data_IF_041284022249
#
_entry.id   IF_041284022249
#
_cell.length_a   1.000
_cell.length_b   1.000
_cell.length_c   1.000
_cell.angle_alpha   90.00
_cell.angle_beta   90.00
_cell.angle_gamma   90.00
#
_symmetry.space_group_name_H-M   'P 1'
#
loop_
_entity.id
_entity.type
_entity.pdbx_description
1 polymer ?
#
# COMPACT_ATOMS: atom_id res chain seq x y z
N UNK A 1 -22.68 -20.65 27.09
CA UNK A 1 -23.12 -19.63 27.82
C UNK A 1 -23.24 -18.13 27.52
N UNK A 2 -22.21 -16.97 27.86
CA UNK A 2 -22.73 -15.66 27.92
C UNK A 2 -23.43 -15.29 26.28
N UNK A 3 -22.91 -16.50 24.95
CA UNK A 3 -23.91 -16.71 23.84
C UNK A 3 -25.05 -16.87 23.65
N UNK A 4 -25.62 -17.82 24.54
CA UNK A 4 -26.38 -18.90 24.44
C UNK A 4 -27.90 -17.60 24.04
N UNK A 5 -27.49 -16.47 24.83
CA UNK A 5 -28.58 -15.81 24.98
C UNK A 5 -28.82 -14.12 24.28
N UNK A 6 -27.64 -14.37 23.26
CA UNK A 6 -27.42 -14.01 21.75
C UNK A 6 -28.31 -14.52 21.07
N UNK A 7 -28.47 -15.63 21.26
CA UNK A 7 -28.59 -16.72 19.99
C UNK A 7 -30.35 -16.58 19.98
N UNK A 8 -30.86 -16.72 21.46
CA UNK A 8 -32.20 -16.64 21.69
C UNK A 8 -33.12 -15.53 21.47
N UNK A 9 -32.13 -13.61 21.34
CA UNK A 9 -32.03 -12.48 21.35
C UNK A 9 -32.88 -12.38 20.06
N UNK A 10 -33.72 -11.59 19.52
CA UNK A 10 -33.83 -10.91 18.40
C UNK A 10 -33.10 -10.53 17.71
N UNK A 11 -33.18 -10.45 16.54
CA UNK A 11 -32.00 -9.94 15.22
C UNK A 11 -32.14 -8.57 15.52
N UNK A 12 -30.68 -7.86 16.10
CA UNK A 12 -30.61 -6.28 15.84
C UNK A 12 -30.58 -5.77 14.35
N UNK A 13 -31.46 -4.44 14.37
CA UNK A 13 -31.17 -3.99 12.97
C UNK A 13 -30.00 -3.69 12.16
N UNK A 14 -29.30 -4.30 11.08
CA UNK A 14 -28.51 -3.99 10.30
C UNK A 14 -28.22 -2.39 9.97
N UNK A 15 -29.12 -1.78 9.55
CA UNK A 15 -29.20 -0.36 9.83
C UNK A 15 -28.75 0.32 10.93
N UNK A 16 -28.75 -0.09 12.09
CA UNK A 16 -28.34 0.06 13.32
C UNK A 16 -26.79 1.00 13.37
N UNK A 17 -26.54 2.71 13.51
CA UNK A 17 -25.77 3.24 13.23
C UNK A 17 -24.95 3.45 14.75
N UNK A 18 -23.70 2.86 15.77
CA UNK A 18 -23.34 2.68 16.58
C UNK A 18 -22.06 3.44 16.65
N UNK A 19 -21.90 4.91 15.48
CA UNK A 19 -21.15 6.07 16.11
C UNK A 19 -21.44 6.93 16.96
N UNK A 20 -21.07 8.29 16.66
CA UNK A 20 -21.44 9.71 17.27
C UNK A 20 -21.37 10.93 16.06
N UNK A 21 -21.91 11.87 16.60
CA UNK A 21 -21.86 12.87 15.85
C UNK A 21 -20.55 13.48 15.72
N UNK A 22 -19.59 13.26 16.55
CA UNK A 22 -17.95 13.80 16.39
C UNK A 22 -17.28 12.63 14.97
N UNK A 23 -17.98 11.49 14.80
CA UNK A 23 -17.00 10.88 13.40
C UNK A 23 -17.18 11.73 12.64
N UNK A 24 -15.91 11.70 11.82
CA UNK A 24 -15.60 12.34 10.35
C UNK A 24 -14.85 11.58 10.07
N UNK A 25 -13.95 11.71 8.47
CA UNK A 25 -12.74 11.29 7.62
C UNK A 25 -12.43 12.59 6.74
N UNK A 26 -11.68 13.11 7.25
CA UNK A 26 -11.42 14.03 6.30
C UNK A 26 -10.11 14.45 5.22
N UNK A 27 -10.25 14.14 4.45
CA UNK A 27 -8.70 14.33 3.55
C UNK A 27 -8.89 15.77 2.94
N UNK A 28 -7.48 16.15 2.88
CA UNK A 28 -6.91 16.85 1.85
C UNK A 28 -5.73 16.82 1.35
N UNK A 29 -5.45 17.25 -0.22
CA UNK A 29 -4.96 17.27 -1.12
C UNK A 29 -4.38 17.94 -1.97
N UNK A 30 -3.08 18.18 -1.34
CA UNK A 30 -2.41 19.46 -2.78
C UNK A 30 -1.41 19.08 -3.64
N UNK A 31 -1.45 19.26 -4.91
CA UNK A 31 -0.29 18.84 -5.85
C UNK A 31 0.16 19.92 -6.76
N UNK A 32 1.41 19.87 -7.52
CA UNK A 32 1.77 20.73 -7.99
C UNK A 32 2.40 19.95 -9.49
N UNK A 33 2.66 19.81 -10.53
CA UNK A 33 3.31 19.56 -11.35
C UNK A 33 3.66 19.96 -12.42
N UNK A 34 4.78 20.37 -12.49
CA UNK A 34 5.87 21.32 -13.81
C UNK A 34 6.73 20.07 -14.98
N UNK A 35 6.18 20.07 -15.87
CA UNK A 35 6.74 19.02 -17.00
C UNK A 35 7.89 20.16 -18.05
N UNK A 36 8.48 20.02 -18.39
CA UNK A 36 9.48 20.35 -19.37
C UNK A 36 9.56 18.88 -20.34
N UNK A 37 9.72 19.45 -21.75
CA UNK A 37 9.60 18.46 -22.83
C UNK A 37 10.41 18.86 -23.69
N UNK A 38 11.42 18.54 -24.32
CA UNK A 38 12.36 19.02 -25.71
C UNK A 38 12.35 17.78 -26.70
N UNK A 39 12.52 18.18 -27.65
CA UNK A 39 13.07 17.30 -29.04
C UNK A 39 14.43 17.69 -29.56
N UNK A 40 15.12 16.71 -28.94
CA UNK A 40 16.55 17.10 -29.47
C UNK A 40 16.80 16.52 -30.98
N UNK A 41 16.46 15.68 -31.32
CA UNK A 41 16.27 15.37 -32.70
C UNK A 41 14.52 14.64 -32.92
N UNK A 42 14.18 14.92 -34.52
CA UNK A 42 12.79 13.78 -34.77
C UNK A 42 12.73 12.38 -34.13
N UNK A 43 13.53 11.81 -33.32
CA UNK A 43 13.53 10.26 -32.76
C UNK A 43 14.26 10.23 -31.36
N UNK A 44 14.25 11.33 -30.92
CA UNK A 44 14.99 11.85 -29.35
C UNK A 44 14.04 12.90 -28.38
N UNK A 45 13.48 12.19 -27.70
CA UNK A 45 13.09 13.64 -26.78
C UNK A 45 13.39 13.29 -25.40
N UNK A 46 13.91 14.95 -24.56
CA UNK A 46 14.01 14.54 -23.21
C UNK A 46 13.07 15.26 -22.67
N UNK A 47 12.78 14.62 -21.41
CA UNK A 47 11.78 15.12 -20.82
C UNK A 47 12.15 15.24 -19.21
N UNK A 48 11.90 16.37 -18.33
CA UNK A 48 12.33 16.61 -17.13
C UNK A 48 10.57 16.51 -16.41
N UNK A 49 10.55 16.04 -15.32
CA UNK A 49 8.76 16.04 -14.37
C UNK A 49 9.13 16.06 -13.12
N UNK A 50 8.88 17.23 -12.84
CA UNK A 50 9.03 17.81 -11.50
C UNK A 50 7.53 17.58 -10.81
N UNK A 51 7.51 16.54 -10.00
CA UNK A 51 6.12 16.58 -8.82
C UNK A 51 6.27 16.89 -7.12
N UNK A 52 5.52 17.67 -6.74
CA UNK A 52 5.06 17.64 -5.58
C UNK A 52 3.92 17.27 -5.29
N UNK A 53 3.47 16.27 -4.11
CA UNK A 53 2.48 16.48 -3.70
C UNK A 53 2.30 16.60 -1.82
N UNK A 54 0.90 16.74 -1.32
CA UNK A 54 0.88 16.71 0.23
C UNK A 54 -0.60 16.39 0.51
N UNK A 55 -0.75 14.96 1.30
CA UNK A 55 -1.45 14.49 1.61
C UNK A 55 -2.20 14.56 3.15
N UNK A 56 -3.00 15.24 3.50
CA UNK A 56 -3.61 15.54 5.14
C UNK A 56 -4.83 14.37 5.21
N UNK A 57 -4.60 13.85 6.16
CA UNK A 57 -5.51 12.73 6.63
C UNK A 57 -5.86 12.71 7.79
N UNK A 58 -7.34 13.33 8.13
CA UNK A 58 -7.53 13.21 9.92
C UNK A 58 -8.73 12.69 9.90
N UNK A 59 -9.29 11.70 10.68
CA UNK A 59 -10.35 11.04 10.86
C UNK A 59 -10.54 10.58 12.96
N UNK A 60 -12.02 11.19 13.08
CA UNK A 60 -12.07 10.20 14.49
C UNK A 60 -13.71 9.26 13.73
N UNK A 61 -13.01 8.27 14.27
CA UNK A 61 -14.10 6.78 13.90
C UNK A 61 -14.52 6.32 15.51
N UNK A 62 -16.11 6.48 15.52
CA UNK A 62 -16.48 5.25 16.73
C UNK A 62 -16.72 4.24 15.88
N UNK A 63 -16.47 2.67 16.84
CA UNK A 63 -17.03 1.73 16.01
C UNK A 63 -17.07 1.22 17.23
N UNK A 64 -18.11 -0.21 17.31
CA UNK A 64 -18.29 -1.36 18.52
C UNK A 64 -17.13 -2.09 18.43
N UNK A 65 -16.83 -2.70 19.73
CA UNK A 65 -15.41 -3.42 20.07
C UNK A 65 -16.13 -5.20 19.45
N UNK A 66 -14.82 -5.32 18.60
CA UNK A 66 -15.34 -6.59 18.41
C UNK A 66 -15.46 -7.90 19.46
N UNK A 67 -16.34 -9.08 19.22
CA UNK A 67 -16.40 -10.07 19.98
C UNK A 67 -17.44 -9.58 21.47
N UNK A 68 -18.00 -11.28 21.68
CA UNK A 68 -19.40 -10.45 22.60
C UNK A 68 -19.08 -10.54 24.14
N UNK A 69 -17.78 -10.29 24.25
CA UNK A 69 -16.69 -9.91 25.42
C UNK A 69 -17.15 -8.68 25.97
N UNK A 70 -17.48 -7.65 24.88
CA UNK A 70 -17.78 -6.41 24.82
C UNK A 70 -19.23 -6.02 24.93
N UNK A 71 -20.09 -6.81 24.95
CA UNK A 71 -21.25 -6.72 25.25
C UNK A 71 -21.69 -6.81 26.77
N UNK A 72 -22.30 -6.19 27.46
CA UNK A 72 -22.89 -5.68 28.84
C UNK A 72 -24.25 -5.81 28.53
N UNK A 73 -24.95 -6.91 29.45
CA UNK A 73 -25.87 -7.60 29.62
C UNK A 73 -26.86 -7.83 30.58
N UNK A 74 -27.06 -6.32 31.98
CA UNK A 74 -27.37 -6.89 33.30
C UNK A 74 -28.49 -7.29 33.35
N UNK A 75 -29.80 -7.53 32.98
CA UNK A 75 -30.68 -8.14 32.88
C UNK A 75 -31.06 -9.13 31.15
N UNK A 76 -30.55 -10.54 31.49
CA UNK A 76 -30.56 -10.98 29.91
C UNK A 76 -31.46 -10.82 29.50
N UNK A 77 -32.89 -10.84 30.09
CA UNK A 77 -34.39 -10.69 29.44
C UNK A 77 -34.79 -9.73 28.94
N UNK A 78 -34.46 -8.56 29.61
CA UNK A 78 -34.60 -7.38 28.35
C UNK A 78 -33.01 -6.95 28.09
N UNK A 79 -33.29 -6.94 25.94
CA UNK A 79 -32.57 -6.41 25.42
C UNK A 79 -32.43 -5.02 25.09
N UNK A 80 -33.39 -3.92 26.29
CA UNK A 80 -32.96 -2.56 26.14
C UNK A 80 -32.05 -2.22 27.09
N UNK A 81 -31.49 -3.05 28.05
CA UNK A 81 -30.58 -2.88 29.09
C UNK A 81 -28.98 -3.27 28.52
N UNK A 82 -29.01 -3.98 27.13
CA UNK A 82 -27.88 -4.61 26.85
C UNK A 82 -27.55 -3.42 25.93
N UNK A 83 -26.01 -3.17 26.72
CA UNK A 83 -24.83 -1.73 25.92
C UNK A 83 -23.51 -2.66 25.04
N UNK A 84 -23.19 -1.95 24.56
CA UNK A 84 -21.97 -2.53 23.61
C UNK A 84 -20.52 -1.53 23.92
N UNK A 85 -19.39 -1.69 24.05
CA UNK A 85 -18.16 -0.65 24.29
C UNK A 85 -17.92 -0.41 23.12
N UNK A 86 -17.89 1.05 23.18
CA UNK A 86 -17.14 1.43 21.90
C UNK A 86 -15.90 1.84 21.91
N UNK A 87 -15.56 1.97 20.54
CA UNK A 87 -13.71 1.93 20.52
C UNK A 87 -13.37 3.01 19.84
N UNK A 88 -12.84 4.44 20.20
CA UNK A 88 -12.66 5.30 18.85
C UNK A 88 -11.54 5.24 18.42
N UNK A 89 -11.25 5.39 17.07
CA UNK A 89 -10.14 5.27 16.09
C UNK A 89 -9.73 6.40 15.87
N UNK A 90 -8.48 6.86 15.69
CA UNK A 90 -8.10 8.13 15.76
C UNK A 90 -6.84 8.40 14.79
N UNK A 91 -6.82 9.70 13.86
CA UNK A 91 -5.56 9.38 13.00
C UNK A 91 -5.38 11.09 12.76
N UNK A 92 -4.30 11.62 12.83
CA UNK A 92 -3.49 12.85 12.48
C UNK A 92 -2.29 12.97 11.50
N UNK A 93 -2.50 12.43 10.03
CA UNK A 93 -1.18 11.91 9.49
C UNK A 93 -1.12 13.38 8.30
N UNK A 94 0.28 13.49 8.17
CA UNK A 94 0.97 14.18 6.57
C UNK A 94 1.36 13.27 5.71
N UNK A 95 1.34 13.13 4.57
CA UNK A 95 2.03 12.66 3.79
C UNK A 95 2.83 13.66 2.66
N UNK A 96 4.15 13.77 2.37
CA UNK A 96 4.45 14.71 1.04
C UNK A 96 5.05 13.82 0.68
N UNK A 97 5.02 14.23 -0.73
CA UNK A 97 6.27 13.77 -2.06
C UNK A 97 6.88 14.89 -2.51
N UNK A 98 7.94 14.42 -3.46
CA UNK A 98 8.49 15.57 -3.96
C UNK A 98 9.56 14.34 -4.78
N UNK A 99 8.81 14.41 -6.22
CA UNK A 99 9.95 13.39 -7.57
C UNK A 99 10.95 14.44 -8.36
N UNK A 100 11.40 14.29 -8.29
CA UNK A 100 11.91 14.71 -10.15
C UNK A 100 12.43 13.51 -11.22
N UNK A 101 12.13 13.58 -12.12
CA UNK A 101 12.88 12.66 -13.16
C UNK A 101 12.95 13.02 -14.47
N UNK A 102 14.46 13.00 -14.75
CA UNK A 102 14.59 13.24 -15.92
C UNK A 102 14.45 11.90 -16.98
N UNK A 103 13.90 11.74 -18.10
CA UNK A 103 14.03 10.80 -18.69
C UNK A 103 14.43 10.95 -20.26
N UNK A 104 15.46 10.37 -21.07
CA UNK A 104 15.41 10.43 -22.53
C UNK A 104 14.74 9.16 -23.19
N UNK A 105 13.98 9.24 -24.29
CA UNK A 105 12.80 8.54 -24.93
C UNK A 105 14.36 8.72 -26.68
N UNK A 106 14.19 7.57 -27.42
CA UNK A 106 15.00 7.65 -28.02
C UNK A 106 14.49 6.26 -29.31
N UNK A 107 14.41 6.59 -30.61
CA UNK A 107 13.98 5.15 -31.67
C UNK A 107 14.88 5.13 -32.67
N UNK A 108 15.76 4.62 -33.21
CA UNK A 108 16.91 4.31 -33.68
C UNK A 108 17.13 2.89 -34.01
N UNK A 109 17.48 2.45 -35.49
CA UNK A 109 18.02 0.95 -35.69
C UNK A 109 19.71 0.84 -35.80
N UNK A 110 19.85 -0.53 -35.33
CA UNK A 110 21.45 -0.99 -35.37
C UNK A 110 21.21 -2.09 -36.35
N UNK A 111 21.16 -1.89 -37.66
CA UNK A 111 21.20 -2.22 -38.95
C UNK A 111 20.08 -2.87 -39.17
N UNK A 112 19.47 -4.11 -39.31
CA UNK A 112 18.13 -4.52 -39.52
C UNK A 112 17.03 -4.29 -38.22
N UNK A 113 18.12 -4.35 -36.70
CA UNK A 113 17.10 -3.97 -35.68
C UNK A 113 16.65 -2.63 -35.27
N UNK A 114 15.22 -2.25 -35.27
CA UNK A 114 14.60 -1.84 -34.61
C UNK A 114 14.80 -1.60 -33.10
N UNK A 115 14.78 -0.30 -32.21
CA UNK A 115 15.15 -0.05 -30.80
C UNK A 115 14.29 0.63 -30.24
N UNK A 116 13.36 1.13 -29.29
CA UNK A 116 12.56 1.79 -29.03
C UNK A 116 13.23 1.73 -26.97
N UNK A 117 14.03 2.48 -27.11
CA UNK A 117 14.84 3.05 -25.76
C UNK A 117 14.46 4.23 -25.06
N UNK A 118 13.97 3.59 -23.50
CA UNK A 118 13.57 4.81 -22.20
C UNK A 118 14.63 4.30 -21.14
N UNK A 119 15.45 5.63 -21.07
CA UNK A 119 16.76 5.75 -20.22
C UNK A 119 16.53 6.76 -19.01
N UNK A 120 16.87 7.08 -18.15
CA UNK A 120 16.70 8.30 -16.95
C UNK A 120 17.43 8.38 -15.50
N UNK A 121 16.97 9.19 -14.64
CA UNK A 121 17.37 9.23 -13.23
C UNK A 121 16.15 9.55 -13.05
N UNK A 122 16.15 9.54 -11.44
CA UNK A 122 14.74 9.90 -10.69
C UNK A 122 15.43 10.35 -9.27
N UNK A 123 15.18 11.49 -8.71
CA UNK A 123 14.95 11.59 -6.92
C UNK A 123 13.89 11.76 -7.06
N UNK A 124 13.33 10.63 -5.54
CA UNK A 124 12.24 10.53 -5.05
C UNK A 124 13.11 11.14 -3.35
N UNK A 125 11.73 11.60 -3.01
CA UNK A 125 11.93 12.16 -1.60
C UNK A 125 10.14 11.93 -1.02
N UNK A 126 9.67 11.03 0.46
CA UNK A 126 8.68 11.28 0.80
C UNK A 126 8.85 11.04 2.30
N UNK A 127 7.92 11.66 2.65
CA UNK A 127 7.35 12.00 3.76
C UNK A 127 6.71 11.96 4.81
N UNK A 128 6.15 10.84 5.67
CA UNK A 128 5.28 10.88 6.31
C UNK A 128 5.08 11.32 8.23
N UNK A 129 4.44 12.12 8.47
CA UNK A 129 4.32 12.69 9.93
C UNK A 129 3.22 11.93 10.65
N UNK A 130 3.29 11.34 11.37
CA UNK A 130 1.84 10.67 11.77
C UNK A 130 1.73 11.56 13.72
N UNK A 131 0.80 12.04 13.68
CA UNK A 131 1.00 12.87 14.86
C UNK A 131 -0.03 12.27 16.05
N UNK A 132 0.53 11.84 17.34
CA UNK A 132 -0.33 11.71 18.26
C UNK A 132 -1.10 12.40 18.93
N UNK A 133 -2.37 12.23 19.19
CA UNK A 133 -3.39 13.02 20.03
C UNK A 133 -3.88 12.13 21.27
N UNK A 134 -4.39 12.98 21.63
CA UNK A 134 -4.93 12.43 23.30
C UNK A 134 -6.04 11.48 23.30
N UNK A 135 -5.97 10.34 23.70
CA UNK A 135 -6.92 9.25 24.00
C UNK A 135 -8.22 9.94 24.07
N UNK A 136 -9.33 9.59 23.26
CA UNK A 136 -10.46 9.95 23.20
C UNK A 136 -11.47 8.72 23.57
N UNK A 137 -12.70 8.62 24.43
CA UNK A 137 -13.35 7.82 25.12
C UNK A 137 -14.81 8.28 24.89
N UNK A 138 -15.44 6.98 24.30
CA UNK A 138 -16.80 6.63 23.66
C UNK A 138 -17.77 6.09 24.70
N UNK A 139 -18.68 6.72 25.56
CA UNK A 139 -19.69 5.12 27.05
C UNK A 139 -19.97 4.62 25.56
N UNK A 140 -20.18 3.27 25.97
CA UNK A 140 -21.05 1.92 25.93
C UNK A 140 -22.40 2.54 24.83
N UNK A 141 -23.21 1.72 24.51
CA UNK A 141 -24.06 1.88 23.44
C UNK A 141 -25.20 0.91 23.42
N UNK A 142 -26.37 1.52 23.49
CA UNK A 142 -27.44 0.34 23.33
C UNK A 142 -27.40 -0.42 21.99
N UNK A 143 -27.45 -2.07 22.12
CA UNK A 143 -27.15 -3.00 21.30
C UNK A 143 -28.44 -3.09 20.03
N UNK A 144 -29.75 -2.62 21.04
CA UNK A 144 -30.64 -2.78 20.01
C UNK A 144 -31.88 -1.67 19.72
N UNK A 145 -31.15 -0.29 20.28
CA UNK A 145 -31.65 1.05 20.16
C UNK A 145 -30.56 2.31 20.51
N UNK A 146 -29.10 2.41 19.38
CA UNK A 146 -28.45 3.17 19.56
C UNK A 146 -28.79 4.02 19.52
N UNK A 147 -27.98 5.16 20.49
CA UNK A 147 -28.17 6.62 20.17
C UNK A 147 -26.70 7.29 19.66
N UNK A 148 -27.05 7.83 18.54
CA UNK A 148 -25.89 8.68 17.79
C UNK A 148 -25.31 10.15 18.36
N UNK A 149 -26.25 10.65 18.53
CA UNK A 149 -26.33 12.03 18.98
C UNK A 149 -25.57 12.79 20.08
N UNK A 150 -24.52 11.90 20.23
CA UNK A 150 -23.26 11.99 21.25
C UNK A 150 -22.30 13.13 20.75
N UNK A 151 -21.51 13.83 21.05
CA UNK A 151 -20.40 14.79 21.01
C UNK A 151 -19.38 14.08 21.87
N UNK A 152 -18.58 13.39 21.37
CA UNK A 152 -17.12 13.09 22.27
C UNK A 152 -16.13 14.11 22.24
N UNK A 153 -16.04 14.93 21.62
CA UNK A 153 -15.18 16.16 21.15
C UNK A 153 -14.30 15.82 19.97
N UNK A 154 -13.68 16.61 19.67
CA UNK A 154 -12.31 16.50 18.65
C UNK A 154 -11.07 16.20 18.94
N UNK A 155 -9.92 15.75 17.76
CA UNK A 155 -8.58 15.47 18.02
C UNK A 155 -7.88 16.59 18.88
N UNK A 156 -7.39 16.25 19.42
CA UNK A 156 -6.06 16.96 20.42
C UNK A 156 -4.82 16.46 20.70
N UNK A 157 -3.49 17.29 20.06
CA UNK A 157 -2.46 16.26 19.62
C UNK A 157 -1.89 16.30 20.89
N UNK A 158 -0.97 15.85 21.31
CA UNK A 158 -0.26 15.42 22.42
C UNK A 158 1.29 15.67 22.87
N UNK A 159 1.64 16.35 21.30
CA UNK A 159 3.04 16.81 21.46
C UNK A 159 3.63 15.34 20.91
N UNK A 160 3.16 14.06 21.27
CA UNK A 160 3.99 12.59 20.50
C UNK A 160 3.75 12.51 18.45
N UNK A 161 4.45 12.59 18.01
CA UNK A 161 4.96 12.14 16.98
C UNK A 161 5.49 10.93 16.27
N UNK A 162 5.56 10.22 14.87
CA UNK A 162 6.41 9.81 14.34
C UNK A 162 6.60 9.91 12.78
N UNK A 163 7.85 10.41 12.82
CA UNK A 163 8.13 10.89 11.60
C UNK A 163 9.21 9.82 10.49
N UNK A 164 8.82 9.43 9.44
CA UNK A 164 9.49 8.84 8.63
C UNK A 164 9.72 8.95 7.02
N UNK A 165 11.10 9.58 6.33
CA UNK A 165 11.62 9.64 5.10
C UNK A 165 12.37 9.03 4.68
N UNK A 166 12.02 9.11 3.45
CA UNK A 166 13.13 7.69 2.42
C UNK A 166 13.32 8.76 1.35
N UNK A 167 14.77 8.95 0.97
CA UNK A 167 15.12 9.99 -0.21
C UNK A 167 15.24 8.56 -1.27
N UNK A 168 15.38 8.57 -2.10
CA UNK A 168 15.80 7.32 -3.71
C UNK A 168 15.83 7.96 -4.30
N UNK A 169 17.50 7.45 -5.43
CA UNK A 169 17.95 8.14 -6.12
C UNK A 169 17.96 6.50 -7.13
N UNK A 170 17.60 6.83 -8.24
CA UNK A 170 17.50 5.78 -9.31
C UNK A 170 17.49 6.10 -10.47
N UNK A 171 18.65 5.07 -11.08
CA UNK A 171 19.40 5.04 -12.58
C UNK A 171 18.60 4.00 -13.66
N UNK A 172 18.05 3.75 -14.46
CA UNK A 172 17.39 3.01 -15.32
C UNK A 172 17.71 3.28 -16.96
N UNK A 173 17.27 1.85 -17.28
CA UNK A 173 17.68 1.75 -18.63
C UNK A 173 16.66 0.83 -19.22
N UNK A 174 15.66 0.65 -20.29
CA UNK A 174 14.87 -0.13 -21.15
C UNK A 174 14.62 -0.12 -22.47
N UNK A 175 15.10 -1.24 -23.20
CA UNK A 175 15.09 -0.85 -24.62
C UNK A 175 13.74 -1.96 -25.31
N UNK A 176 12.85 -1.90 -26.18
CA UNK A 176 11.72 -2.83 -26.80
C UNK A 176 13.37 -3.52 -28.63
N UNK A 177 13.43 -4.13 -28.50
CA UNK A 177 14.05 -4.66 -29.57
C UNK A 177 13.14 -5.52 -30.45
N UNK A 178 12.63 -4.33 -31.73
CA UNK A 178 11.95 -5.01 -33.13
C UNK A 178 13.22 -5.73 -33.95
N UNK A 179 13.26 -7.29 -33.63
CA UNK A 179 14.42 -7.78 -34.23
C UNK A 179 13.75 -8.54 -35.72
N UNK A 180 12.44 -8.64 -35.69
CA UNK A 180 11.68 -8.87 -37.68
C UNK A 180 10.35 -8.21 -36.81
N UNK A 181 9.65 -8.25 -38.35
CA UNK A 181 8.23 -7.94 -38.27
C UNK A 181 7.13 -8.19 -37.26
N UNK A 182 7.32 -10.07 -36.45
CA UNK A 182 6.66 -10.71 -36.15
C UNK A 182 7.29 -10.72 -34.41
N UNK A 183 8.23 -10.31 -33.94
CA UNK A 183 9.42 -10.69 -33.11
C UNK A 183 9.97 -9.37 -32.40
N UNK A 184 9.36 -9.26 -31.27
CA UNK A 184 9.43 -8.00 -29.90
C UNK A 184 10.52 -8.70 -28.92
N UNK A 185 11.42 -8.05 -28.29
CA UNK A 185 12.22 -8.25 -26.93
C UNK A 185 12.36 -7.46 -26.75
N UNK A 186 11.97 -7.28 -24.85
CA UNK A 186 12.01 -6.15 -24.41
C UNK A 186 12.76 -6.02 -22.82
N UNK A 187 13.75 -5.38 -22.45
CA UNK A 187 14.27 -5.87 -21.07
C UNK A 187 14.95 -4.33 -20.61
N UNK A 188 15.13 -4.81 -19.47
CA UNK A 188 15.50 -3.22 -18.75
C UNK A 188 16.00 -3.79 -17.37
N UNK A 189 16.76 -2.59 -16.61
CA UNK A 189 17.10 -2.54 -15.26
C UNK A 189 16.75 -1.53 -14.72
N UNK A 190 16.66 -1.21 -13.52
CA UNK A 190 16.75 -0.26 -13.01
C UNK A 190 17.44 -0.28 -11.20
N UNK A 191 18.58 0.37 -11.30
CA UNK A 191 19.03 0.54 -9.97
C UNK A 191 18.83 1.87 -9.02
N UNK A 192 18.10 1.11 -7.74
CA UNK A 192 17.75 2.02 -6.61
C UNK A 192 18.59 2.24 -5.44
N UNK A 193 19.46 3.13 -5.02
CA UNK A 193 19.59 3.66 -3.51
C UNK A 193 19.11 4.35 -2.91
N UNK A 194 18.51 3.68 -1.62
CA UNK A 194 17.55 4.54 -0.55
C UNK A 194 18.33 4.81 0.81
N UNK A 195 18.07 5.74 1.19
CA UNK A 195 17.65 6.21 3.01
C UNK A 195 16.38 6.06 3.51
N UNK A 196 16.28 5.62 4.32
CA UNK A 196 14.99 5.99 5.35
C UNK A 196 15.51 6.35 7.19
N UNK A 197 15.15 7.56 7.24
CA UNK A 197 15.00 7.46 8.64
C UNK A 197 13.68 7.41 9.20
N UNK A 198 13.89 7.06 10.39
CA UNK A 198 12.86 6.64 11.41
C UNK A 198 12.89 7.97 12.61
N UNK A 199 12.10 8.67 13.01
CA UNK A 199 11.82 8.84 14.58
C UNK A 199 10.41 9.23 14.83
N UNK A 200 10.92 8.23 16.97
CA UNK A 200 9.24 8.52 16.97
C UNK A 200 9.52 8.87 18.46
N UNK A 201 8.51 9.78 18.80
CA UNK A 201 8.45 10.27 20.29
C UNK A 201 7.26 9.98 21.17
N UNK A 202 7.30 9.51 22.07
CA UNK A 202 5.72 9.33 22.60
C UNK A 202 5.35 9.88 23.98
N UNK A 203 4.41 10.11 24.18
CA UNK A 203 4.10 10.91 25.12
C UNK A 203 4.38 9.81 27.23
N UNK A 204 5.52 10.13 27.67
CA UNK A 204 5.91 9.50 28.83
C UNK A 204 5.11 9.47 30.06
N UNK A 205 4.90 8.56 31.05
CA UNK A 205 4.28 8.20 32.00
C UNK A 205 3.18 7.20 31.40
N UNK A 206 1.72 7.37 32.44
CA UNK A 206 1.08 6.39 31.94
C UNK A 206 1.39 5.57 32.76
N UNK A 207 0.47 4.09 32.89
CA UNK A 207 0.36 2.70 33.00
C UNK A 207 0.50 1.89 32.23
N UNK A 208 0.96 0.30 32.38
CA UNK A 208 0.69 -0.89 31.81
C UNK A 208 2.06 -1.22 30.73
N UNK A 209 2.04 -2.26 29.69
CA UNK A 209 3.21 -2.79 28.71
C UNK A 209 3.91 -1.75 28.51
N UNK A 210 2.77 -0.47 27.76
CA UNK A 210 3.12 0.46 26.89
C UNK A 210 4.23 1.68 27.17
N UNK A 211 4.05 1.92 28.62
CA UNK A 211 4.32 2.89 28.97
C UNK A 211 5.88 3.05 29.05
N UNK A 212 6.16 4.54 28.78
CA UNK A 212 7.40 5.26 28.89
C UNK A 212 7.55 5.93 30.02
N UNK A 213 8.83 5.71 30.63
CA UNK A 213 9.43 6.43 31.92
C UNK A 213 9.85 7.79 31.87
N UNK A 214 9.11 8.70 32.06
CA UNK A 214 9.68 9.90 31.78
C UNK A 214 10.75 10.30 32.72
N UNK A 215 11.73 11.16 31.37
CA UNK A 215 13.12 11.31 31.99
C UNK A 215 13.04 12.19 32.95
N UNK A 216 14.15 12.51 34.24
CA UNK A 216 14.65 13.14 34.96
C UNK A 216 14.19 15.20 34.93
N UNK A 217 13.52 15.30 35.45
CA UNK A 217 12.48 16.88 35.06
C UNK A 217 11.41 16.90 34.11
N UNK A 218 11.44 16.26 33.49
CA UNK A 218 9.82 15.61 32.94
C UNK A 218 8.86 15.46 33.29
N UNK A 219 7.87 16.28 32.97
CA UNK A 219 6.33 16.09 33.27
C UNK A 219 5.61 14.71 32.66
N UNK A 220 4.63 14.35 33.22
CA UNK A 220 4.00 13.33 32.52
C UNK A 220 3.18 13.39 31.44
N UNK A 221 3.16 12.89 30.12
CA UNK A 221 2.48 13.72 29.36
C UNK A 221 3.52 14.26 27.82
N UNK A 222 4.72 14.45 28.39
CA UNK A 222 5.85 14.95 27.80
C UNK A 222 6.31 14.52 26.56
N UNK A 223 6.83 15.04 25.27
CA UNK A 223 7.31 13.69 24.49
C UNK A 223 8.39 13.35 24.53
N UNK A 224 8.71 11.88 24.59
CA UNK A 224 10.09 11.56 24.69
C UNK A 224 10.84 10.99 23.68
N UNK A 225 11.68 10.68 22.72
CA UNK A 225 11.99 10.03 21.79
C UNK A 225 12.05 8.69 22.14
N UNK A 226 11.66 7.26 21.73
CA UNK A 226 11.60 6.32 22.06
C UNK A 226 12.07 5.29 20.92
N UNK A 227 12.28 5.98 19.71
CA UNK A 227 12.80 5.76 18.17
C UNK A 227 13.45 6.50 17.97
N UNK A 228 14.84 6.63 17.01
CA UNK A 228 15.70 7.01 16.54
C UNK A 228 16.73 5.74 15.62
N UNK A 229 16.08 5.76 14.23
CA UNK A 229 16.72 4.54 13.49
C UNK A 229 17.03 4.95 11.96
N UNK A 230 18.07 3.94 11.02
CA UNK A 230 17.88 4.12 10.13
C UNK A 230 18.09 3.55 9.06
N UNK A 231 17.75 3.00 7.99
CA UNK A 231 17.79 1.97 6.64
C UNK A 231 18.16 2.42 5.62
N UNK A 232 19.75 2.13 5.01
CA UNK A 232 20.08 2.31 3.72
C UNK A 232 20.55 1.02 3.18
N UNK A 233 20.08 1.05 1.40
CA UNK A 233 20.31 0.00 1.12
C UNK A 233 20.41 -0.03 -0.23
N UNK A 234 20.49 -0.63 -1.60
CA UNK A 234 20.28 -1.07 -2.97
C UNK A 234 19.21 -1.84 -3.75
N UNK A 235 18.58 -1.61 -4.20
CA UNK A 235 17.58 -1.94 -4.88
C UNK A 235 18.24 -2.29 -6.55
N UNK A 236 17.61 -3.87 -6.93
CA UNK A 236 18.08 -4.63 -8.44
C UNK A 236 16.76 -5.04 -8.80
N UNK A 237 16.28 -3.95 -9.75
CA UNK A 237 14.96 -4.07 -10.19
C UNK A 237 15.06 -4.37 -12.02
N UNK A 238 14.92 -5.60 -12.53
CA UNK A 238 14.75 -5.61 -14.04
C UNK A 238 13.46 -6.55 -14.52
N UNK A 239 13.18 -6.43 -15.31
CA UNK A 239 12.26 -7.09 -16.56
C UNK A 239 12.63 -7.51 -17.54
N UNK A 240 12.66 -9.08 -18.36
CA UNK A 240 12.83 -9.44 -19.68
C UNK A 240 11.30 -10.12 -20.10
N UNK A 241 10.81 -9.94 -21.44
CA UNK A 241 10.00 -10.34 -22.07
C UNK A 241 10.18 -10.47 -23.75
N UNK A 242 9.52 -11.50 -24.25
CA UNK A 242 9.26 -11.56 -25.37
C UNK A 242 7.79 -11.23 -26.42
N UNK A 243 7.48 -10.91 -27.22
CA UNK A 243 6.23 -10.62 -27.82
C UNK A 243 6.28 -11.36 -29.65
N UNK A 244 5.47 -12.39 -29.68
CA UNK A 244 5.53 -12.95 -30.96
C UNK A 244 4.32 -12.85 -31.87
N UNK A 245 4.26 -11.87 -33.00
CA UNK A 245 3.11 -11.35 -33.69
C UNK A 245 3.01 -12.75 -34.75
N UNK A 246 1.29 -13.40 -34.49
CA UNK A 246 1.09 -15.02 -34.99
C UNK A 246 0.18 -14.10 -36.20
N UNK A 247 -0.18 -13.28 -35.88
CA UNK A 247 -1.15 -11.97 -37.32
C UNK A 247 -0.82 -10.80 -37.38
N UNK A 248 -1.26 -9.98 -37.85
CA UNK A 248 -2.07 -8.40 -38.09
C UNK A 248 -2.51 -8.42 -36.57
N UNK A 249 -3.38 -8.68 -36.61
CA UNK A 249 -4.60 -8.49 -35.03
C UNK A 249 -3.99 -9.68 -33.95
N UNK A 250 -3.08 -10.23 -33.83
CA UNK A 250 -2.85 -11.36 -33.26
C UNK A 250 -1.86 -11.54 -32.64
N UNK A 251 -1.35 -11.63 -31.41
CA UNK A 251 0.11 -11.95 -30.57
C UNK A 251 -0.35 -12.77 -29.12
N UNK A 252 1.12 -13.55 -29.01
CA UNK A 252 1.52 -14.21 -27.85
C UNK A 252 2.44 -13.47 -27.25
N UNK A 253 2.74 -13.56 -25.68
CA UNK A 253 3.81 -12.60 -25.05
C UNK A 253 4.18 -13.46 -23.86
N UNK A 254 5.17 -12.87 -23.67
CA UNK A 254 5.85 -13.16 -22.09
C UNK A 254 6.56 -12.27 -21.50
N UNK A 255 6.30 -12.49 -19.96
CA UNK A 255 6.94 -11.19 -19.43
C UNK A 255 8.01 -11.60 -17.78
N UNK A 256 8.81 -11.91 -17.46
CA UNK A 256 9.31 -11.85 -15.95
C UNK A 256 10.10 -10.38 -16.20
N UNK A 257 9.59 -10.27 -14.38
CA UNK A 257 10.20 -9.35 -13.68
C UNK A 257 10.10 -9.39 -12.24
N UNK A 258 11.44 -8.64 -11.92
CA UNK A 258 11.94 -8.94 -10.24
C UNK A 258 11.22 -7.34 -9.71
N UNK A 259 11.31 -7.32 -8.80
CA UNK A 259 10.83 -5.80 -8.12
C UNK A 259 11.26 -6.35 -6.11
N UNK A 260 11.61 -4.92 -6.14
CA UNK A 260 11.94 -4.90 -5.02
C UNK A 260 11.57 -3.95 -3.78
N UNK A 261 11.39 -4.16 -2.44
CA UNK A 261 10.58 -3.27 -1.41
C UNK A 261 11.28 -3.03 -0.64
N UNK A 262 12.11 -2.00 0.04
CA UNK A 262 12.92 -1.83 1.28
C UNK A 262 11.96 -2.13 2.72
N UNK A 263 12.56 -2.17 3.73
CA UNK A 263 12.02 -2.43 4.77
C UNK A 263 11.34 -0.83 5.36
N UNK A 264 10.13 -1.16 6.03
CA UNK A 264 9.39 0.22 6.34
C UNK A 264 8.02 0.05 6.04
N UNK A 265 7.88 -0.57 4.61
CA UNK A 265 6.60 -0.26 3.95
C UNK A 265 6.44 1.06 3.46
N UNK A 266 4.99 0.94 3.86
CA UNK A 266 4.58 2.43 2.89
C UNK A 266 4.04 3.79 4.35
N UNK A 267 4.34 2.89 5.76
CA UNK A 267 4.83 3.92 6.85
C UNK A 267 5.76 4.60 7.22
N UNK A 268 7.06 4.10 6.46
CA UNK A 268 8.65 4.66 6.08
C UNK A 268 8.84 4.26 7.96
N UNK A 269 7.96 3.40 8.84
CA UNK A 269 8.35 2.84 10.02
C UNK A 269 9.44 1.86 10.04
N UNK A 270 10.11 2.19 11.23
CA UNK A 270 11.49 1.46 11.11
C UNK A 270 11.75 1.22 12.71
N UNK A 271 12.38 0.21 13.13
CA UNK A 271 12.70 -0.48 14.56
C UNK A 271 14.21 -0.87 14.52
N UNK A 272 14.91 -0.75 15.86
CA UNK A 272 15.99 -1.17 16.15
C UNK A 272 16.36 -2.87 15.73
N UNK A 273 17.71 -2.93 15.44
CA UNK A 273 18.07 -4.15 14.87
C UNK A 273 17.93 -5.37 15.99
N UNK A 274 17.09 -6.75 15.69
CA UNK A 274 17.07 -7.90 16.75
C UNK A 274 15.93 -6.99 17.90
N UNK A 275 14.93 -6.35 17.46
CA UNK A 275 13.81 -6.08 18.33
C UNK A 275 12.97 -6.90 17.91
N UNK A 276 12.56 -8.23 18.54
CA UNK A 276 11.57 -9.58 17.81
C UNK A 276 9.93 -8.97 17.97
N UNK A 277 9.32 -8.08 18.66
CA UNK A 277 8.43 -7.84 18.32
C UNK A 277 7.65 -6.61 17.57
N UNK A 278 8.76 -6.43 16.41
CA UNK A 278 8.52 -5.14 15.30
C UNK A 278 8.87 -6.11 13.66
N UNK A 279 7.73 -5.97 12.44
CA UNK A 279 7.59 -6.36 11.52
C UNK A 279 8.81 -5.25 10.74
N UNK A 280 9.08 -4.46 11.47
CA UNK A 280 10.05 -3.42 10.67
C UNK A 280 11.27 -3.15 10.78
N UNK A 281 11.93 -4.17 10.99
CA UNK A 281 13.25 -4.38 11.52
C UNK A 281 14.26 -3.82 10.92
N UNK A 282 15.71 -3.10 11.35
CA UNK A 282 16.57 -2.34 10.21
C UNK A 282 17.35 -3.69 9.91
N UNK A 283 17.35 -4.81 10.63
CA UNK A 283 18.13 -5.95 9.80
C UNK A 283 17.63 -6.75 9.00
N UNK A 284 15.91 -6.66 8.93
CA UNK A 284 15.47 -7.20 7.62
C UNK A 284 15.88 -7.05 6.28
N UNK A 285 15.99 -8.01 5.18
CA UNK A 285 16.10 -7.75 4.12
C UNK A 285 14.66 -7.42 3.17
N UNK A 286 15.00 -6.76 2.16
CA UNK A 286 14.11 -6.06 0.75
C UNK A 286 12.97 -7.62 0.88
N UNK A 287 11.36 -7.25 0.60
CA UNK A 287 10.92 -7.60 0.49
C UNK A 287 11.02 -7.94 -1.18
N UNK A 288 11.12 -8.93 -1.83
CA UNK A 288 11.20 -9.49 -3.49
C UNK A 288 10.08 -9.90 -4.09
N UNK A 289 9.27 -9.50 -5.02
CA UNK A 289 8.29 -9.95 -5.56
C UNK A 289 9.56 -10.49 -7.66
N UNK A 290 8.73 -11.92 -8.04
CA UNK A 290 9.19 -12.08 -8.88
C UNK A 290 8.29 -12.42 -9.56
N UNK A 291 7.76 -12.03 -10.52
CA UNK A 291 6.20 -12.11 -11.14
C UNK A 291 6.75 -12.95 -13.12
N UNK A 292 5.82 -13.74 -13.48
CA UNK A 292 6.06 -14.62 -14.75
C UNK A 292 4.78 -14.08 -15.12
N UNK A 293 4.16 -13.94 -16.31
CA UNK A 293 2.83 -13.79 -17.58
C UNK A 293 3.15 -14.32 -18.93
N UNK A 294 2.03 -15.43 -18.76
CA UNK A 294 2.24 -15.50 -20.49
C UNK A 294 0.71 -15.08 -21.00
N UNK A 295 0.80 -14.30 -21.99
CA UNK A 295 -0.67 -13.99 -22.77
C UNK A 295 -0.66 -13.37 -23.71
N UNK A 296 -1.95 -13.54 -24.24
CA UNK A 296 -2.25 -13.19 -25.94
C UNK A 296 -3.43 -11.93 -26.01
N UNK A 297 -3.51 -11.10 -27.03
CA UNK A 297 -4.12 -9.82 -27.46
C UNK A 297 -4.45 -10.43 -28.86
N UNK A 298 -5.79 -9.88 -28.74
CA UNK A 298 -6.30 -10.27 -30.35
C UNK A 298 -7.51 -9.18 -30.58
N UNK A 299 -7.02 -8.44 -32.13
CA UNK A 299 -8.15 -7.37 -32.00
C UNK A 299 -8.76 -7.66 -32.89
N UNK A 300 -10.01 -7.66 -32.75
CA UNK A 300 -10.83 -8.45 -33.93
C UNK A 300 -11.74 -7.30 -34.35
N UNK A 301 -12.84 -7.60 -35.13
CA UNK A 301 -14.12 -6.82 -35.78
C UNK A 301 -13.32 -5.49 -35.95
N UNK A 302 -12.31 -5.45 -37.33
CA UNK A 302 -11.50 -4.52 -37.99
C UNK A 302 -11.12 -3.63 -36.90
N UNK A 303 -10.58 -4.35 -35.76
CA UNK A 303 -9.65 -3.71 -34.64
C UNK A 303 -10.65 -3.12 -33.96
N UNK A 304 -11.74 -3.01 -34.15
CA UNK A 304 -12.66 -2.43 -32.61
C UNK A 304 -13.27 -2.87 -31.49
N UNK A 305 -12.42 -4.02 -31.18
CA UNK A 305 -12.73 -4.84 -30.38
C UNK A 305 -11.28 -5.54 -29.84
N UNK A 306 -10.47 -5.28 -28.44
CA UNK A 306 -9.69 -5.48 -27.97
C UNK A 306 -9.87 -7.14 -27.04
N UNK A 307 -9.56 -8.00 -27.27
CA UNK A 307 -9.87 -9.28 -26.18
C UNK A 307 -8.50 -9.20 -25.57
N UNK A 308 -7.96 -10.20 -24.78
CA UNK A 308 -7.07 -10.16 -23.99
C UNK A 308 -6.86 -11.12 -22.72
N UNK A 309 -6.31 -12.18 -22.53
CA UNK A 309 -6.26 -13.36 -21.94
C UNK A 309 -4.73 -13.61 -21.17
N UNK A 310 -4.35 -13.94 -19.80
CA UNK A 310 -3.44 -13.84 -19.39
C UNK A 310 -3.43 -15.32 -18.02
N UNK A 311 -2.23 -15.74 -18.48
CA UNK A 311 -1.80 -16.08 -17.20
C UNK A 311 -0.57 -15.70 -16.26
N UNK A 312 -0.86 -15.63 -14.90
CA UNK A 312 0.25 -14.89 -13.86
C UNK A 312 0.85 -15.89 -12.90
N UNK A 313 1.91 -15.28 -12.47
CA UNK A 313 2.65 -16.03 -11.09
C UNK A 313 3.07 -15.10 -10.54
N UNK A 314 3.31 -14.78 -9.10
CA UNK A 314 3.97 -13.44 -8.81
C UNK A 314 4.53 -14.54 -7.30
N UNK A 315 5.80 -14.71 -7.15
CA UNK A 315 6.23 -14.87 -6.03
C UNK A 315 6.86 -14.28 -5.16
N UNK A 316 6.33 -14.03 -3.70
CA UNK A 316 7.04 -12.90 -2.64
C UNK A 316 8.00 -13.56 -1.86
N UNK A 317 9.06 -13.31 -1.88
CA UNK A 317 10.44 -13.62 -0.84
C UNK A 317 10.59 -12.75 -0.07
N UNK A 318 11.39 -13.17 1.01
CA UNK A 318 11.26 -12.22 2.54
C UNK A 318 10.06 -11.94 3.01
N UNK A 319 9.08 -12.44 3.16
CA UNK A 319 7.69 -11.71 3.70
C UNK A 319 8.05 -11.90 5.01
N UNK A 320 8.14 -10.72 5.67
CA UNK A 320 7.86 -10.58 7.34
C UNK A 320 6.45 -11.37 7.81
N UNK A 321 6.88 -12.52 8.86
CA UNK A 321 5.56 -13.29 9.60
C UNK A 321 5.89 -12.85 10.96
N UNK A 322 4.47 -13.02 11.49
CA UNK A 322 4.45 -13.03 13.54
C UNK A 322 4.62 -14.33 13.86
N UNK A 323 5.47 -14.50 14.28
CA UNK A 323 6.02 -16.22 15.01
C UNK A 323 4.56 -16.43 16.12
N UNK A 324 4.46 -17.48 16.78
CA UNK A 324 3.14 -17.51 17.75
C UNK A 324 4.11 -17.26 18.96
N UNK A 325 4.87 -17.08 19.20
CA UNK A 325 5.58 -16.53 20.27
C UNK A 325 5.28 -14.83 20.66
N UNK A 326 4.67 -14.20 19.63
CA UNK A 326 4.67 -13.17 19.33
C UNK A 326 5.58 -12.16 18.70
N UNK A 327 7.19 -12.82 18.12
CA UNK A 327 8.19 -11.93 17.43
C UNK A 327 7.93 -12.09 15.96
N UNK A 328 8.86 -11.37 15.53
CA UNK A 328 8.78 -11.47 13.92
C UNK A 328 9.95 -12.50 13.61
N UNK A 329 9.85 -13.39 12.15
CA UNK A 329 10.83 -13.46 11.20
C UNK A 329 10.74 -12.85 9.87
N UNK A 330 11.67 -13.21 9.31
CA UNK A 330 11.71 -12.88 7.88
C UNK A 330 11.89 -13.69 6.73
N UNK A 331 11.27 -15.19 6.90
CA UNK A 331 11.90 -16.66 6.11
C UNK A 331 10.59 -16.54 5.34
N UNK A 332 9.03 -15.71 5.13
CA UNK A 332 7.77 -16.26 4.85
C UNK A 332 8.19 -15.98 3.21
N UNK A 333 7.17 -17.29 2.40
CA UNK A 333 7.47 -16.89 0.65
C UNK A 333 5.43 -17.08 1.03
N UNK A 334 5.13 -15.93 0.00
CA UNK A 334 3.77 -16.35 -0.61
C UNK A 334 4.01 -16.35 -2.22
N UNK A 335 2.74 -16.77 -2.19
CA UNK A 335 2.21 -17.02 -4.34
C UNK A 335 1.07 -16.49 -4.39
N UNK A 336 1.04 -15.71 -5.50
CA UNK A 336 -0.28 -15.61 -6.10
C UNK A 336 -0.27 -16.19 -7.46
N UNK A 337 -1.39 -16.36 -7.65
CA UNK A 337 -1.55 -17.20 -9.39
C UNK A 337 -2.76 -17.41 -9.72
N UNK A 338 -2.96 -17.20 -10.95
CA UNK A 338 -4.16 -16.99 -11.83
C UNK A 338 -4.60 -16.50 -13.19
N UNK A 339 -5.35 -16.24 -13.44
CA UNK A 339 -5.72 -16.17 -15.20
C UNK A 339 -6.82 -14.86 -14.76
N UNK A 340 -6.30 -13.99 -16.09
CA UNK A 340 -7.32 -13.13 -16.39
C UNK A 340 -7.81 -12.46 -17.99
N UNK A 341 -8.84 -12.57 -18.29
CA UNK A 341 -9.33 -11.80 -19.25
C UNK A 341 -10.23 -10.40 -19.23
N UNK A 342 -10.04 -10.03 -20.85
CA UNK A 342 -11.01 -8.96 -20.53
C UNK A 342 -11.18 -8.65 -22.40
N UNK A 343 -12.65 -8.07 -22.13
CA UNK A 343 -12.94 -7.67 -23.73
C UNK A 343 -13.36 -6.10 -23.73
N UNK A 344 -12.58 -5.01 -24.27
CA UNK A 344 -12.62 -3.99 -24.60
C UNK A 344 -13.17 -3.00 -26.10
N UNK A 345 -14.31 -2.49 -26.40
CA UNK A 345 -14.39 -2.14 -27.71
C UNK A 345 -15.33 -1.85 -28.06
N UNK A 346 -16.06 -2.03 -29.58
CA UNK A 346 -17.02 -1.27 -29.91
C UNK A 346 -17.57 -3.08 -30.76
N UNK A 347 -18.76 -4.02 -29.90
CA UNK A 347 -19.55 -5.11 -30.50
C UNK A 347 -20.03 -4.48 -31.59
N UNK A 348 -20.79 -3.62 -32.17
CA UNK A 348 -21.28 -3.16 -32.95
C UNK A 348 -21.34 -1.54 -33.23
N UNK A 349 -22.06 -0.75 -34.02
CA UNK A 349 -21.60 0.66 -34.04
C UNK A 349 -22.01 1.23 -32.83
N UNK A 350 -23.47 0.70 -32.16
CA UNK A 350 -24.18 1.32 -31.31
C UNK A 350 -23.54 0.53 -29.54
N UNK A 351 -23.18 -0.28 -29.88
CA UNK A 351 -22.51 -1.17 -28.81
C UNK A 351 -21.52 -1.24 -27.93
N UNK A 352 -20.58 -0.58 -27.39
CA UNK A 352 -19.78 -0.87 -26.52
C UNK A 352 -19.61 -1.69 -25.38
N UNK A 353 -18.50 -2.88 -25.29
CA UNK A 353 -17.99 -3.35 -24.01
C UNK A 353 -16.90 -3.00 -23.29
N UNK A 354 -16.81 -2.73 -22.13
CA UNK A 354 -15.87 -3.01 -21.49
C UNK A 354 -16.22 -4.54 -20.28
N UNK A 355 -15.56 -5.05 -20.32
CA UNK A 355 -15.28 -5.98 -19.79
C UNK A 355 -14.21 -6.87 -18.85
N UNK A 356 -14.39 -7.24 -17.69
CA UNK A 356 -12.46 -8.16 -16.98
C UNK A 356 -13.46 -9.10 -15.86
N UNK A 357 -12.32 -9.98 -16.36
CA UNK A 357 -12.76 -11.12 -14.93
C UNK A 357 -11.29 -11.24 -14.94
N UNK A 358 -11.09 -11.53 -13.90
CA UNK A 358 -9.58 -11.85 -12.88
C UNK A 358 -10.00 -13.34 -11.74
N UNK A 359 -9.54 -14.72 -12.05
CA UNK A 359 -9.43 -15.42 -11.13
C UNK A 359 -7.85 -15.27 -10.23
N UNK A 360 -8.04 -15.59 -9.04
CA UNK A 360 -6.65 -15.68 -8.37
C UNK A 360 -6.71 -16.56 -7.41
N UNK A 361 -5.38 -17.14 -6.91
CA UNK A 361 -5.52 -17.89 -5.56
C UNK A 361 -4.32 -17.91 -5.31
N UNK A 362 -4.06 -17.15 -4.04
CA UNK A 362 -2.92 -16.64 -3.22
C UNK A 362 -2.45 -17.92 -2.01
N UNK A 363 -1.51 -18.18 -1.89
CA UNK A 363 -1.03 -19.25 -0.86
C UNK A 363 0.31 -18.60 -0.13
N UNK A 364 -0.23 -19.20 1.06
CA UNK A 364 1.48 -19.04 1.67
C UNK A 364 2.49 -19.96 1.53
N UNK A 365 3.44 -19.98 0.65
CA UNK A 365 4.26 -21.66 0.55
C UNK A 365 5.21 -21.81 1.49
N UNK A 366 5.75 -20.91 2.22
CA UNK A 366 6.45 -20.77 3.43
C UNK A 366 6.48 -20.31 4.31
N UNK A 367 6.46 -20.76 6.00
CA UNK A 367 5.68 -20.17 6.92
C UNK A 367 6.44 -20.94 8.14
N UNK A 368 6.08 -20.32 9.08
CA UNK A 368 5.48 -21.58 10.59
C UNK A 368 4.20 -22.07 10.25
N UNK A 369 4.74 -23.99 10.33
CA UNK A 369 3.37 -24.56 10.53
C UNK A 369 3.22 -24.38 12.12
#
# INVERSE_FOLDING_TARGET
PKYAALNSAGKVDTNNFYGTDSDYDKSTTDSGTLRFEHDLTDNTTVRNTTRWSRVKQEYLLTAVMGGARNITAPNINDVNTWSWSRLVNTKDVSNRILTNQTNITSTFNTGSIGHDVSAGVEFIRENQTNYGVNALTAPAVNLYHPVSNLSIGGLDRNGANANGQTDTFGIYAFDTLTLTERIEVNGGLRLDNYHTKYDRATACGGSGRRAVACPPGQSTGSPVTTVDTAKSGNLVNWKAGALYRLTEQGNVYVNYAISQQPPGGSSFALAASGSGNSANRTDFKPQKAKSSELGTKWQISDKRLLLSAALFRTDIENEVAANDDGTWSQYGKKRVEGYELSATGNLTADWTIIAGYTQQHATVTEGQN
#
